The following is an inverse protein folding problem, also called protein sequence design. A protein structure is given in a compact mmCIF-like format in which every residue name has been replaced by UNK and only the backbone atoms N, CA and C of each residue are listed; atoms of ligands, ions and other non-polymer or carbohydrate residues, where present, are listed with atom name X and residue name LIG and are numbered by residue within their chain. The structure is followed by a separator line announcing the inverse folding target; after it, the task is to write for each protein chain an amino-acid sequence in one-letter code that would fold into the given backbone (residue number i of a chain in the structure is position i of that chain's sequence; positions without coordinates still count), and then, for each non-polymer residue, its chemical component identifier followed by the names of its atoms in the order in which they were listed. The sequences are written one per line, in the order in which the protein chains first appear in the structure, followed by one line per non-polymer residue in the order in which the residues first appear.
data_IF_323992962481
#
_entry.id   IF_323992962481
#
_cell.length_a   1.000
_cell.length_b   1.000
_cell.length_c   1.000
_cell.angle_alpha   90.00
_cell.angle_beta   90.00
_cell.angle_gamma   90.00
#
_symmetry.space_group_name_H-M   'P 1'
#
loop_
_entity.id
_entity.type
_entity.pdbx_description
1 polymer ?
#
# COMPACT_ATOMS: atom_id res chain seq x y z
N UNK A 1 -49.86 33.13 33.04
CA UNK A 1 -49.55 33.69 31.85
C UNK A 1 -50.28 33.43 30.58
N UNK A 2 -50.88 34.32 29.99
CA UNK A 2 -51.30 34.10 27.97
C UNK A 2 -51.22 33.12 27.91
N UNK A 3 -52.51 32.24 27.38
CA UNK A 3 -53.52 32.63 25.96
C UNK A 3 -52.53 32.19 25.09
N UNK A 4 -53.51 31.63 24.18
CA UNK A 4 -54.65 31.69 22.82
C UNK A 4 -54.38 29.89 22.02
N UNK A 5 -55.55 29.63 22.47
CA UNK A 5 -55.91 28.98 21.07
C UNK A 5 -56.74 29.61 19.74
N UNK A 6 -57.13 29.33 18.99
CA UNK A 6 -57.47 27.60 18.39
C UNK A 6 -57.47 27.34 16.54
N UNK A 7 -57.67 26.31 16.00
CA UNK A 7 -57.80 26.15 14.95
C UNK A 7 -57.98 26.65 13.88
N UNK A 8 -57.84 26.25 12.42
CA UNK A 8 -58.64 26.29 11.10
C UNK A 8 -58.64 24.90 10.30
N UNK A 9 -59.69 24.05 9.98
CA UNK A 9 -59.38 23.08 9.34
C UNK A 9 -59.71 23.28 7.99
N UNK A 10 -59.40 22.83 6.74
CA UNK A 10 -60.11 22.33 5.23
C UNK A 10 -59.37 21.60 4.90
N UNK A 11 -60.80 20.80 4.01
CA UNK A 11 -61.24 19.66 3.93
C UNK A 11 -60.96 19.36 2.33
N UNK A 12 -61.17 17.76 1.84
CA UNK A 12 -61.12 17.74 0.40
C UNK A 12 -60.56 17.32 -0.78
N UNK A 13 -60.16 16.26 -1.39
CA UNK A 13 -60.80 14.97 -2.28
C UNK A 13 -59.80 13.67 -2.53
N UNK A 14 -61.18 12.55 -2.41
CA UNK A 14 -60.54 11.31 -2.95
C UNK A 14 -61.24 11.59 -4.31
N UNK A 15 -61.32 10.65 -5.46
CA UNK A 15 -60.91 9.64 -5.73
C UNK A 15 -60.28 8.71 -6.67
N UNK A 16 -60.02 7.77 -7.03
CA UNK A 16 -60.30 6.99 -8.47
C UNK A 16 -59.04 5.82 -9.10
N UNK A 17 -59.79 4.83 -8.32
CA UNK A 17 -58.45 3.32 -9.06
C UNK A 17 -58.64 3.61 -10.54
N UNK A 18 -57.68 2.85 -11.00
CA UNK A 18 -57.23 2.32 -12.79
C UNK A 18 -56.63 1.18 -12.67
N UNK A 19 -56.86 -0.39 -12.20
CA UNK A 19 -56.11 -1.23 -12.77
C UNK A 19 -56.31 -1.41 -14.49
N UNK A 20 -55.09 -1.52 -15.16
CA UNK A 20 -55.16 -2.08 -16.69
C UNK A 20 -53.72 -2.82 -16.99
N UNK A 21 -53.62 -3.96 -17.14
CA UNK A 21 -53.25 -4.95 -17.19
C UNK A 21 -52.49 -4.77 -19.14
N UNK A 22 -51.23 -5.11 -19.56
CA UNK A 22 -50.49 -5.60 -20.49
C UNK A 22 -49.25 -5.25 -20.51
N UNK A 23 -48.40 -6.57 -20.61
CA UNK A 23 -47.55 -7.26 -21.53
C UNK A 23 -46.39 -6.97 -22.06
N UNK A 24 -45.17 -7.41 -21.39
CA UNK A 24 -44.53 -7.57 -22.63
C UNK A 24 -43.38 -6.59 -23.13
N UNK A 25 -42.31 -6.72 -23.24
CA UNK A 25 -41.13 -7.20 -23.63
C UNK A 25 -40.24 -7.98 -23.24
N UNK A 26 -39.02 -8.65 -24.09
CA UNK A 26 -37.83 -9.45 -24.00
C UNK A 26 -37.07 -8.47 -23.74
N UNK A 27 -36.57 -8.33 -23.02
CA UNK A 27 -35.23 -7.16 -22.47
C UNK A 27 -34.39 -8.31 -21.93
N UNK A 28 -33.15 -8.91 -23.14
CA UNK A 28 -32.10 -9.44 -22.52
C UNK A 28 -31.70 -8.37 -21.62
N UNK A 29 -31.69 -8.84 -19.88
CA UNK A 29 -30.75 -8.51 -19.04
C UNK A 29 -29.12 -8.46 -19.17
N UNK A 30 -29.04 -7.32 -20.04
CA UNK A 30 -27.75 -6.45 -19.97
C UNK A 30 -27.29 -6.34 -18.29
N UNK A 31 -26.45 -7.49 -18.68
CA UNK A 31 -25.84 -7.14 -17.67
C UNK A 31 -25.39 -6.02 -17.22
N UNK A 32 -25.70 -5.12 -16.14
CA UNK A 32 -25.30 -3.84 -15.77
C UNK A 32 -23.54 -4.58 -15.03
N UNK A 33 -22.61 -3.90 -15.34
CA UNK A 33 -21.53 -4.19 -15.00
C UNK A 33 -21.54 -3.82 -13.43
N UNK A 34 -21.22 -5.11 -13.15
CA UNK A 34 -21.44 -4.64 -11.27
C UNK A 34 -21.06 -3.15 -10.56
N UNK A 35 -21.67 -2.53 -10.17
CA UNK A 35 -21.05 -1.38 -9.86
C UNK A 35 -20.25 -1.75 -8.51
N UNK A 36 -18.80 -1.40 -8.81
CA UNK A 36 -17.71 -1.72 -7.89
C UNK A 36 -18.25 -0.63 -6.97
N UNK A 37 -17.92 -1.74 -5.45
CA UNK A 37 -18.52 -1.01 -4.34
C UNK A 37 -17.34 0.55 -4.15
N UNK A 38 -18.36 1.59 -3.83
CA UNK A 38 -17.49 2.70 -3.45
C UNK A 38 -16.59 2.55 -2.21
N UNK A 39 -15.59 3.23 -2.23
CA UNK A 39 -14.77 2.98 -0.58
C UNK A 39 -13.77 1.84 -0.10
N UNK A 40 -12.92 2.14 0.66
CA UNK A 40 -12.52 0.61 1.29
C UNK A 40 -12.99 -0.28 1.33
N UNK A 41 -12.40 -1.28 0.67
CA UNK A 41 -12.94 -2.79 0.87
C UNK A 41 -11.65 -3.44 0.82
N UNK A 42 -11.68 -4.89 1.82
CA UNK A 42 -10.56 -5.85 1.85
C UNK A 42 -10.43 -6.50 0.37
N UNK A 43 -9.24 -6.39 0.43
CA UNK A 43 -8.75 -7.19 -1.29
C UNK A 43 -8.37 -8.32 -0.60
N UNK A 44 -7.38 -8.47 0.36
CA UNK A 44 -6.39 -10.12 1.07
C UNK A 44 -6.46 -9.65 2.41
N UNK A 45 -7.10 -11.00 3.16
CA UNK A 45 -7.16 -10.94 5.24
C UNK A 45 -6.75 -12.03 5.08
N UNK A 46 -6.25 -12.34 6.49
CA UNK A 46 -5.20 -13.65 6.71
C UNK A 46 -5.62 -13.39 8.71
N UNK A 47 -6.24 -14.08 8.98
CA UNK A 47 -6.66 -14.41 10.36
C UNK A 47 -6.08 -15.26 11.16
N UNK A 48 -5.22 -14.70 12.01
CA UNK A 48 -4.33 -15.75 12.96
C UNK A 48 -4.61 -15.25 14.67
N UNK A 49 -3.47 -16.43 15.29
CA UNK A 49 -3.65 -16.45 16.27
C UNK A 49 -2.35 -16.39 17.25
N UNK A 50 -1.93 -16.02 17.85
CA UNK A 50 -0.49 -16.03 18.84
C UNK A 50 -0.58 -16.54 20.37
N UNK A 51 0.56 -17.30 20.72
CA UNK A 51 0.42 -17.87 22.25
C UNK A 51 1.69 -16.15 22.78
N UNK A 52 1.18 -16.41 24.09
CA UNK A 52 2.22 -15.30 24.73
C UNK A 52 3.94 -15.86 24.76
N UNK A 53 4.57 -14.46 24.05
CA UNK A 53 5.85 -14.40 23.59
C UNK A 53 6.26 -15.29 22.60
N UNK A 54 5.54 -15.34 21.52
CA UNK A 54 5.58 -16.01 20.35
C UNK A 54 5.56 -15.24 18.79
N UNK A 55 6.13 -15.45 17.67
CA UNK A 55 6.61 -15.00 16.97
C UNK A 55 5.90 -16.14 15.63
N UNK A 56 5.62 -15.60 14.06
CA UNK A 56 5.67 -16.25 13.32
C UNK A 56 5.78 -15.44 12.25
N UNK A 57 6.95 -16.07 11.30
CA UNK A 57 7.62 -14.97 10.27
C UNK A 57 7.43 -15.90 9.26
N UNK A 58 7.11 -15.15 7.67
CA UNK A 58 6.36 -15.66 6.49
C UNK A 58 4.94 -16.11 6.71
N UNK A 59 4.06 -15.99 7.24
CA UNK A 59 3.11 -16.38 7.29
C UNK A 59 1.71 -16.03 5.73
N UNK A 60 2.01 -17.17 5.10
CA UNK A 60 0.88 -16.36 4.02
C UNK A 60 -0.08 -17.02 3.47
N UNK A 61 -0.94 -15.74 3.09
CA UNK A 61 -2.22 -15.87 2.39
C UNK A 61 -2.03 -15.81 0.89
N UNK A 62 -2.65 -16.63 -0.03
CA UNK A 62 -3.05 -16.39 -1.23
C UNK A 62 -4.12 -16.22 -1.54
N UNK A 63 -4.32 -15.23 -2.67
CA UNK A 63 -6.19 -15.08 -3.14
C UNK A 63 -6.07 -14.98 -4.82
N UNK A 64 -6.89 -15.39 -5.29
CA UNK A 64 -6.77 -15.25 -7.07
C UNK A 64 -7.75 -14.24 -7.16
N UNK A 65 -7.69 -13.18 -8.09
CA UNK A 65 -8.53 -12.01 -8.13
C UNK A 65 -9.86 -12.50 -9.31
N UNK A 66 -10.83 -12.10 -8.82
CA UNK A 66 -12.09 -12.87 -9.44
C UNK A 66 -12.31 -12.20 -10.80
N UNK A 67 -12.33 -10.78 -10.55
CA UNK A 67 -13.06 -9.60 -11.75
C UNK A 67 -11.55 -8.50 -11.30
N UNK A 68 -11.48 -7.81 -12.52
CA UNK A 68 -10.76 -6.55 -12.56
C UNK A 68 -11.03 -6.19 -11.73
N UNK A 69 -9.48 -5.22 -11.14
CA UNK A 69 -9.86 -3.72 -9.74
C UNK A 69 -9.16 -2.87 -10.28
N UNK A 70 -9.84 -1.83 -10.33
CA UNK A 70 -9.21 -0.81 -9.83
C UNK A 70 -9.04 -0.38 -8.88
N UNK A 71 -8.05 0.28 -8.02
CA UNK A 71 -8.28 0.67 -6.86
C UNK A 71 -7.12 2.21 -7.40
N UNK A 72 -7.51 3.56 -6.59
CA UNK A 72 -7.20 5.14 -6.26
C UNK A 72 -6.62 5.05 -4.62
N UNK A 73 -6.62 3.91 -3.92
CA UNK A 73 -5.66 4.10 -2.95
C UNK A 73 -5.64 2.52 -2.20
N UNK A 74 -4.67 2.63 -1.17
CA UNK A 74 -3.85 1.49 -0.65
C UNK A 74 -3.83 1.32 0.43
N UNK A 75 -4.35 0.48 1.97
CA UNK A 75 -4.15 0.85 3.24
C UNK A 75 -3.92 -0.71 4.04
N UNK A 76 -3.35 -0.60 5.12
CA UNK A 76 -3.17 -1.97 5.82
C UNK A 76 -4.71 -2.29 6.78
N UNK A 77 -4.90 -3.43 6.95
CA UNK A 77 -5.38 -3.97 8.22
C UNK A 77 -4.39 -5.05 8.90
N UNK A 78 -4.10 -3.84 10.00
CA UNK A 78 -2.79 -4.37 10.87
C UNK A 78 -3.15 -4.16 12.08
N UNK A 79 -3.97 -4.87 13.16
CA UNK A 79 -4.36 -5.30 14.21
C UNK A 79 -2.82 -5.45 15.08
N UNK A 80 -2.81 -4.89 16.60
CA UNK A 80 -2.10 -5.41 17.91
C UNK A 80 -1.20 -6.71 17.13
N UNK A 81 -0.22 -6.85 16.87
CA UNK A 81 0.81 -8.30 16.70
C UNK A 81 1.15 -8.48 15.08
N UNK A 82 0.67 -7.02 14.37
CA UNK A 82 0.85 -7.49 12.83
C UNK A 82 2.10 -6.49 13.43
N UNK A 83 3.43 -6.69 12.58
CA UNK A 83 4.21 -5.92 12.63
C UNK A 83 4.77 -5.48 11.27
N UNK A 84 4.28 -6.66 9.82
CA UNK A 84 4.75 -6.23 8.46
C UNK A 84 3.74 -6.92 7.57
N UNK A 85 3.00 -6.43 6.73
CA UNK A 85 2.47 -7.50 5.24
C UNK A 85 3.41 -6.77 4.56
N UNK A 86 3.52 -7.30 3.50
CA UNK A 86 4.11 -7.45 2.06
C UNK A 86 3.17 -8.64 1.10
N UNK A 87 2.55 -7.41 0.11
CA UNK A 87 1.44 -7.68 -1.38
C UNK A 87 2.56 -7.92 -2.65
N UNK A 88 2.42 -9.14 -3.16
CA UNK A 88 3.04 -9.46 -4.33
C UNK A 88 2.03 -10.19 -5.39
N UNK A 89 2.69 -9.67 -6.62
CA UNK A 89 1.97 -10.46 -7.47
C UNK A 89 2.19 -11.58 -7.84
N UNK A 90 2.11 -12.84 -7.38
CA UNK A 90 2.13 -14.14 -7.59
C UNK A 90 2.30 -15.10 -6.80
N UNK A 91 2.31 -16.85 -6.57
CA UNK A 91 2.49 -17.51 -5.65
C UNK A 91 2.94 -17.44 -4.41
N UNK A 92 3.63 -16.31 -3.88
CA UNK A 92 4.18 -16.25 -2.61
C UNK A 92 6.07 -16.28 -3.37
N UNK A 93 6.48 -16.18 -4.26
CA UNK A 93 7.54 -15.44 -4.79
C UNK A 93 7.43 -14.40 -4.30
N UNK A 94 8.40 -13.67 -3.30
CA UNK A 94 8.23 -12.10 -3.04
C UNK A 94 10.11 -11.33 -3.65
N UNK A 95 9.70 -10.67 -4.73
CA UNK A 95 10.93 -10.25 -4.91
C UNK A 95 10.31 -8.75 -5.34
N UNK A 96 11.55 -8.16 -5.27
CA UNK A 96 11.59 -6.26 -5.83
C UNK A 96 11.16 -6.48 -6.65
N UNK A 97 10.96 -7.30 -7.73
CA UNK A 97 9.62 -6.66 -9.03
C UNK A 97 8.51 -7.39 -9.22
N UNK A 98 8.08 -7.51 -8.28
CA UNK A 98 6.78 -8.10 -7.87
C UNK A 98 6.09 -7.78 -7.14
N UNK A 99 6.95 -6.92 -6.21
CA UNK A 99 5.84 -6.56 -4.18
C UNK A 99 4.66 -5.42 -5.18
N UNK A 100 3.93 -5.31 -4.93
CA UNK A 100 2.33 -4.35 -4.93
C UNK A 100 2.59 -3.41 -3.94
N UNK A 101 2.82 -3.68 -2.66
CA UNK A 101 2.11 -3.12 -1.08
C UNK A 101 3.36 -3.89 -0.25
N UNK A 102 4.05 -2.92 0.45
CA UNK A 102 4.76 -2.95 2.00
C UNK A 102 3.77 -2.03 2.95
N UNK A 103 3.78 -3.19 4.39
CA UNK A 103 3.52 -1.84 5.59
C UNK A 103 4.05 -2.48 6.59
N UNK A 104 5.08 -1.62 7.76
CA UNK A 104 5.25 -1.96 8.95
C UNK A 104 4.22 -1.25 9.87
N UNK A 105 4.61 -1.48 11.33
CA UNK A 105 3.83 -0.23 12.17
C UNK A 105 3.96 0.84 12.05
N UNK A 106 2.96 1.87 12.36
CA UNK A 106 2.62 3.12 12.26
C UNK A 106 2.11 3.43 10.42
N UNK A 107 2.35 2.13 9.90
CA UNK A 107 2.01 3.07 8.43
C UNK A 107 0.25 3.21 7.92
N UNK A 108 0.08 4.52 7.22
CA UNK A 108 -1.32 4.85 6.95
C UNK A 108 -1.70 4.71 5.68
N UNK A 109 -2.83 5.36 5.29
CA UNK A 109 -3.12 5.32 4.38
C UNK A 109 -2.24 5.77 3.03
N UNK A 110 -2.34 5.35 2.02
CA UNK A 110 -2.08 5.99 0.98
C UNK A 110 -2.89 6.19 -0.38
N UNK A 111 -3.36 7.12 -0.13
CA UNK A 111 -4.59 7.60 -1.45
C UNK A 111 -3.01 7.95 -2.97
N UNK A 112 -3.91 7.35 -4.07
CA UNK A 112 -3.17 7.94 -5.39
C UNK A 112 -3.93 9.21 -5.84
N UNK A 113 -2.92 9.98 -6.79
CA UNK A 113 -3.16 11.21 -7.06
C UNK A 113 -4.73 10.85 -8.19
N UNK A 114 -5.19 11.79 -8.51
CA UNK A 114 -6.38 11.99 -9.28
C UNK A 114 -6.05 11.48 -10.74
N UNK A 115 -6.80 10.62 -11.32
CA UNK A 115 -6.03 9.36 -12.52
C UNK A 115 -5.59 8.63 -12.52
N UNK A 116 -4.67 8.39 -11.56
CA UNK A 116 -3.80 7.69 -11.43
C UNK A 116 -4.27 6.25 -10.36
N UNK A 117 -4.08 4.79 -10.80
CA UNK A 117 -5.04 3.84 -10.09
C UNK A 117 -3.72 2.39 -10.09
N UNK A 118 -3.99 1.52 -9.03
CA UNK A 118 -3.48 0.37 -9.87
C UNK A 118 -4.49 -0.85 -10.24
N UNK A 119 -3.77 -0.92 -11.34
CA UNK A 119 -4.83 -2.55 -12.03
C UNK A 119 -4.48 -3.61 -11.54
N UNK A 120 -5.76 -4.15 -11.35
CA UNK A 120 -5.21 -5.83 -10.97
C UNK A 120 -6.28 -6.41 -11.72
N UNK A 121 -5.23 -7.41 -12.31
CA UNK A 121 -6.34 -8.27 -13.59
C UNK A 121 -7.23 -9.32 -12.81
N UNK A 122 -8.33 -9.86 -13.33
CA UNK A 122 -8.74 -10.94 -13.28
C UNK A 122 -8.32 -12.26 -13.49
N UNK A 123 -8.20 -13.18 -12.68
CA UNK A 123 -7.43 -14.38 -12.24
C UNK A 123 -5.80 -14.15 -11.99
N UNK A 124 -5.66 -12.71 -12.08
CA UNK A 124 -4.00 -12.42 -11.06
C UNK A 124 -4.10 -13.14 -9.53
N UNK A 125 -3.15 -13.88 -9.67
CA UNK A 125 -2.72 -14.78 -7.93
C UNK A 125 -2.02 -13.62 -7.28
N UNK A 126 -2.24 -13.40 -6.13
CA UNK A 126 -2.10 -12.50 -4.91
C UNK A 126 -1.18 -13.12 -3.65
N UNK A 127 -0.09 -12.71 -3.28
CA UNK A 127 0.74 -13.52 -1.56
C UNK A 127 0.61 -12.59 -0.81
N UNK A 128 -0.03 -12.57 0.53
CA UNK A 128 -0.16 -11.56 1.46
C UNK A 128 0.95 -12.49 1.82
N UNK A 129 2.04 -11.85 2.70
CA UNK A 129 2.93 -12.54 3.68
C UNK A 129 2.87 -11.87 4.69
N UNK A 130 2.61 -11.79 5.77
CA UNK A 130 2.41 -11.34 7.67
C UNK A 130 4.14 -11.97 7.82
N UNK A 131 4.44 -10.66 8.75
CA UNK A 131 5.09 -11.40 10.06
C UNK A 131 4.45 -10.52 11.08
N UNK A 132 4.14 -11.62 12.19
CA UNK A 132 2.86 -11.62 13.34
C UNK A 132 3.82 -11.46 14.81
N UNK A 133 3.57 -11.07 15.66
CA UNK A 133 4.54 -11.76 16.68
C UNK A 133 3.47 -11.11 18.18
N UNK A 134 4.12 -11.49 19.31
CA UNK A 134 3.34 -11.28 20.04
C UNK A 134 4.26 -11.28 21.41
N UNK A 135 5.03 -9.88 22.27
CA UNK A 135 5.57 -10.01 23.32
C UNK A 135 5.04 -10.06 24.14
N UNK A 136 3.56 -10.06 24.23
CA UNK A 136 2.59 -10.23 25.75
C UNK A 136 2.66 -11.37 26.65
N UNK A 137 2.12 -11.45 27.67
CA UNK A 137 1.96 -12.59 28.20
C UNK A 137 0.60 -13.10 28.23
N UNK A 138 -0.08 -12.80 27.21
CA UNK A 138 -1.66 -13.15 26.75
C UNK A 138 -1.67 -13.37 25.34
N UNK A 139 -2.36 -14.46 24.97
CA UNK A 139 -2.75 -14.62 23.64
C UNK A 139 -3.23 -13.84 23.16
N UNK A 140 -2.66 -13.57 21.72
CA UNK A 140 -3.88 -12.22 20.40
C UNK A 140 -4.24 -13.12 19.59
N UNK A 141 -5.18 -12.81 19.21
CA UNK A 141 -5.88 -12.92 17.69
C UNK A 141 -6.27 -12.21 17.10
N UNK A 142 -6.05 -11.84 15.52
CA UNK A 142 -6.26 -10.78 14.83
C UNK A 142 -6.48 -11.31 13.51
N UNK A 143 -7.06 -10.11 12.78
CA UNK A 143 -7.23 -10.40 11.17
C UNK A 143 -5.89 -9.15 10.50
N UNK A 144 -5.34 -9.43 10.08
CA UNK A 144 -4.37 -8.87 9.27
C UNK A 144 -4.31 -8.69 7.78
N UNK A 145 -4.29 -7.86 7.09
CA UNK A 145 -4.48 -7.57 5.92
C UNK A 145 -4.25 -6.36 4.93
N UNK A 146 -4.86 -6.61 3.67
CA UNK A 146 -4.72 -4.91 2.88
C UNK A 146 -6.25 -4.46 2.45
N UNK A 147 -6.66 -3.57 2.56
CA UNK A 147 -8.02 -2.94 1.82
C UNK A 147 -7.24 -1.78 0.78
N UNK A 148 -7.69 -1.87 -0.09
CA UNK A 148 -7.89 -0.89 -1.53
C UNK A 148 -9.22 0.29 -1.97
N UNK A 149 -9.00 1.07 -1.66
CA UNK A 149 -10.02 1.89 -1.80
C UNK A 149 -10.30 1.81 -3.79
N UNK A 150 -11.41 1.06 -4.01
CA UNK A 150 -12.11 1.21 -5.41
C UNK A 150 -12.23 2.43 -6.00
N UNK A 151 -12.26 2.71 -7.74
CA UNK A 151 -12.55 3.57 -8.26
C UNK A 151 -12.91 3.34 -9.58
N UNK A 152 -13.69 3.75 -10.23
CA UNK A 152 -14.20 3.75 -11.75
C UNK A 152 -12.90 3.35 -12.42
N UNK A 153 -13.32 2.59 -13.24
CA UNK A 153 -12.22 2.50 -14.53
C UNK A 153 -11.77 3.59 -15.35
N UNK A 154 -12.92 4.31 -15.23
CA UNK A 154 -12.91 5.33 -16.57
C UNK A 154 -12.34 6.31 -15.61
N UNK A 155 -12.13 6.60 -14.28
CA UNK A 155 -11.32 7.77 -13.86
C UNK A 155 -9.85 7.32 -13.66
N UNK A 156 -9.05 6.10 -14.42
CA UNK A 156 -7.69 5.81 -13.94
C UNK A 156 -7.21 5.60 -15.81
N UNK A 157 -6.75 6.95 -15.28
CA UNK A 157 -5.43 7.10 -17.01
C UNK A 157 -4.37 6.49 -16.80
N UNK A 158 -3.65 5.98 -16.08
CA UNK A 158 -2.38 6.27 -15.33
C UNK A 158 -2.07 5.29 -14.76
N UNK A 159 -1.43 4.18 -14.83
CA UNK A 159 -1.17 2.87 -13.69
C UNK A 159 0.00 3.07 -12.71
N UNK A 160 -0.36 2.74 -11.41
CA UNK A 160 0.83 2.97 -10.33
C UNK A 160 2.13 1.56 -10.34
N UNK A 161 2.93 1.63 -10.23
CA UNK A 161 3.56 0.88 -9.69
C UNK A 161 4.88 1.15 -8.68
N UNK A 162 5.88 0.45 -8.40
CA UNK A 162 6.98 0.67 -7.53
C UNK A 162 8.51 0.35 -7.83
N UNK A 163 9.45 1.34 -7.87
CA UNK A 163 10.31 1.65 -7.49
C UNK A 163 11.12 1.54 -6.80
N UNK A 164 12.59 0.61 -6.56
CA UNK A 164 13.09 0.32 -5.52
C UNK A 164 14.71 0.65 -5.24
N UNK A 165 14.42 1.71 -5.28
CA UNK A 165 15.79 2.53 -5.30
C UNK A 165 16.44 1.74 -4.04
N UNK A 166 17.19 1.48 -4.38
CA UNK A 166 18.23 1.06 -3.11
C UNK A 166 19.58 -0.51 -3.59
N UNK A 167 20.41 -0.91 -2.67
CA UNK A 167 21.13 -1.77 -2.98
C UNK A 167 20.73 -3.23 -2.95
N UNK A 168 20.86 -3.89 -3.84
CA UNK A 168 20.62 -5.20 -3.84
C UNK A 168 21.64 -6.08 -3.23
N UNK A 169 22.90 -5.68 -2.64
CA UNK A 169 24.18 -6.39 -1.68
C UNK A 169 24.23 -5.28 -0.94
N UNK A 170 24.68 -5.71 0.27
CA UNK A 170 25.26 -4.91 1.83
C UNK A 170 25.96 -6.29 2.51
N UNK A 171 26.79 -5.42 2.75
CA UNK A 171 28.22 -6.43 4.12
C UNK A 171 28.32 -5.32 4.98
N UNK A 172 27.78 -5.30 5.95
CA UNK A 172 27.71 -4.95 7.89
C UNK A 172 28.68 -5.15 8.60
N UNK A 173 29.99 -5.04 9.06
CA UNK A 173 30.52 -5.43 9.69
C UNK A 173 30.26 -4.89 11.14
N UNK A 174 30.56 -5.14 12.45
CA UNK A 174 30.12 -4.98 13.33
C UNK A 174 30.47 -3.34 13.51
N UNK A 175 29.61 -2.57 14.05
CA UNK A 175 29.59 -1.23 14.40
C UNK A 175 28.84 -0.93 13.06
N UNK A 176 29.00 1.03 12.82
CA UNK A 176 28.77 1.98 12.36
C UNK A 176 28.89 1.61 10.82
N UNK A 177 28.05 1.74 9.87
CA UNK A 177 28.05 2.19 8.67
C UNK A 177 27.04 2.62 7.55
N UNK A 178 27.50 3.20 6.91
CA UNK A 178 26.59 4.17 5.97
C UNK A 178 26.96 3.69 4.63
N UNK A 179 26.02 3.16 3.70
CA UNK A 179 25.24 2.95 2.67
C UNK A 179 24.97 3.59 2.04
N UNK A 180 25.37 4.15 0.70
CA UNK A 180 24.59 4.76 -0.52
C UNK A 180 24.73 4.05 -1.64
N UNK A 181 23.57 4.34 -2.43
CA UNK A 181 22.34 3.95 -3.84
C UNK A 181 22.50 4.66 -4.60
N UNK A 182 22.69 4.83 -5.90
CA UNK A 182 22.15 5.95 -6.52
C UNK A 182 21.43 5.23 -8.15
N UNK A 183 20.40 5.25 -7.86
CA UNK A 183 19.46 5.00 -8.85
C UNK A 183 19.24 5.97 -10.36
N UNK A 184 19.51 5.54 -11.23
CA UNK A 184 19.35 6.60 -12.40
C UNK A 184 18.18 6.50 -13.22
N UNK A 185 17.18 6.81 -13.58
CA UNK A 185 15.62 6.62 -14.08
C UNK A 185 16.35 6.44 -15.93
N UNK A 186 15.69 5.77 -16.12
CA UNK A 186 15.66 5.10 -17.49
C UNK A 186 14.81 5.56 -18.58
N UNK A 187 13.06 5.99 -17.78
CA UNK A 187 11.99 6.12 -18.75
C UNK A 187 11.33 7.66 -17.52
N UNK A 188 10.43 8.60 -18.22
CA UNK A 188 10.05 9.66 -17.88
C UNK A 188 8.98 8.51 -16.68
N UNK A 189 8.78 9.20 -15.93
CA UNK A 189 8.02 9.01 -14.70
C UNK A 189 7.79 10.16 -13.21
N UNK A 190 6.75 9.77 -12.57
CA UNK A 190 6.31 10.75 -12.07
C UNK A 190 6.45 10.20 -10.56
N UNK A 191 7.14 10.28 -9.56
CA UNK A 191 7.13 9.84 -8.19
C UNK A 191 5.83 10.58 -7.45
N UNK A 192 5.50 9.62 -6.46
CA UNK A 192 4.34 10.89 -5.47
C UNK A 192 4.19 10.56 -4.22
N UNK A 193 5.03 8.84 -3.32
CA UNK A 193 4.88 8.93 -2.34
C UNK A 193 6.06 8.05 -1.78
N UNK A 194 6.78 8.37 -0.82
CA UNK A 194 8.49 7.80 -0.37
C UNK A 194 7.97 6.58 0.93
N UNK A 195 8.79 5.33 1.12
CA UNK A 195 8.58 4.73 2.42
C UNK A 195 9.85 4.50 2.74
N UNK A 196 10.38 4.71 3.12
CA UNK A 196 11.93 4.56 3.53
C UNK A 196 12.05 2.87 4.00
N UNK A 197 12.46 2.43 4.11
CA UNK A 197 12.58 0.66 4.44
C UNK A 197 13.95 0.42 4.76
N UNK A 198 14.04 -0.22 6.03
CA UNK A 198 15.35 -1.01 6.23
C UNK A 198 14.94 -1.71 7.56
N UNK A 199 16.00 -2.81 8.01
CA UNK A 199 15.59 -3.81 9.05
C UNK A 199 16.31 -3.34 10.47
N UNK A 200 16.46 -4.34 11.30
CA UNK A 200 16.80 -3.82 12.73
C UNK A 200 17.71 -3.21 13.49
N UNK A 201 18.58 -3.00 12.35
CA UNK A 201 20.15 -1.91 12.67
C UNK A 201 20.29 -0.79 11.62
N UNK A 202 19.22 -0.62 11.05
CA UNK A 202 18.71 1.07 10.89
C UNK A 202 18.80 2.04 11.97
N UNK A 203 19.29 2.97 11.65
CA UNK A 203 19.41 4.30 12.50
C UNK A 203 18.97 5.43 11.86
N UNK A 204 19.54 5.47 10.69
CA UNK A 204 18.84 6.92 9.62
C UNK A 204 18.74 6.73 8.62
N UNK A 205 18.25 7.30 7.90
CA UNK A 205 17.32 7.45 6.32
C UNK A 205 17.77 8.71 5.60
N UNK A 206 17.93 8.45 4.39
CA UNK A 206 18.02 9.70 3.35
C UNK A 206 17.92 9.24 2.18
N UNK A 207 16.91 9.94 1.53
CA UNK A 207 16.85 10.17 0.20
C UNK A 207 16.64 11.15 -0.79
N UNK A 208 17.43 11.35 -1.90
CA UNK A 208 17.51 12.52 -2.31
C UNK A 208 16.97 12.32 -4.10
N UNK A 209 16.21 13.54 -4.60
CA UNK A 209 16.56 13.31 -5.97
C UNK A 209 17.29 14.39 -6.48
N UNK A 210 17.56 14.15 -7.72
CA UNK A 210 18.60 14.87 -8.84
C UNK A 210 17.57 15.00 -10.45
N UNK A 211 17.38 16.10 -10.24
CA UNK A 211 16.32 16.90 -11.56
C UNK A 211 16.99 17.27 -12.58
N UNK A 212 17.36 17.32 -13.46
CA UNK A 212 17.66 18.21 -14.73
C UNK A 212 19.15 18.65 -14.06
N UNK A 213 20.36 18.02 -13.36
CA UNK A 213 21.28 18.22 -12.47
C UNK A 213 20.52 19.11 -10.92
N UNK A 214 19.88 19.70 -10.48
CA UNK A 214 19.66 19.94 -9.58
C UNK A 214 19.23 19.01 -7.92
N UNK A 215 20.27 18.87 -7.22
CA UNK A 215 19.69 18.22 -6.35
C UNK A 215 18.85 18.59 -5.07
N UNK A 216 17.74 18.09 -4.48
CA UNK A 216 16.84 17.94 -3.45
C UNK A 216 17.10 16.93 -2.45
N UNK A 217 16.56 16.96 -1.44
CA UNK A 217 16.29 16.21 -0.04
C UNK A 217 14.88 15.99 -0.02
N UNK A 218 14.47 14.83 -0.36
CA UNK A 218 13.10 14.33 0.04
C UNK A 218 12.96 13.89 1.23
N UNK A 219 13.76 13.28 2.09
CA UNK A 219 13.46 12.93 3.30
C UNK A 219 15.01 12.59 3.95
N UNK A 220 15.07 12.92 5.15
CA UNK A 220 16.21 13.03 5.77
C UNK A 220 16.18 13.13 7.23
N UNK A 221 16.22 11.58 8.05
CA UNK A 221 15.64 11.74 9.24
C UNK A 221 16.24 10.05 10.04
N UNK A 222 16.33 10.29 11.56
CA UNK A 222 16.23 9.16 12.07
C UNK A 222 15.72 8.07 11.72
N UNK A 223 16.10 6.83 11.94
CA UNK A 223 15.40 5.61 11.35
C UNK A 223 14.74 4.87 12.52
N UNK A 224 13.42 4.81 12.66
CA UNK A 224 12.86 3.79 13.74
C UNK A 224 12.30 2.29 12.80
N UNK A 225 12.54 1.30 12.93
CA UNK A 225 12.24 0.34 12.46
C UNK A 225 10.87 -0.16 13.05
N UNK A 226 10.21 0.36 14.11
CA UNK A 226 8.57 0.16 14.38
C UNK A 226 8.16 1.34 13.83
N UNK A 227 8.30 2.71 12.62
CA UNK A 227 7.43 3.44 12.29
C UNK A 227 8.15 2.98 11.24
N UNK A 228 7.38 3.19 10.02
CA UNK A 228 6.96 1.99 8.63
C UNK A 228 5.82 3.41 8.27
N UNK A 229 5.74 4.37 8.19
CA UNK A 229 5.01 5.27 7.56
C UNK A 229 5.69 5.74 5.98
N UNK A 230 3.63 5.92 5.60
CA UNK A 230 3.87 6.50 3.85
C UNK A 230 4.58 8.07 4.47
N UNK A 231 5.69 8.59 3.61
CA UNK A 231 5.82 9.62 3.53
C UNK A 231 5.44 10.56 2.25
N UNK A 232 4.19 11.90 2.10
CA UNK A 232 3.40 12.07 1.36
C UNK A 232 4.98 13.06 0.28
N UNK A 233 4.99 12.54 -1.01
CA UNK A 233 5.67 13.71 -2.22
C UNK A 233 4.45 14.22 -2.79
N UNK A 234 4.91 15.54 -3.25
CA UNK A 234 4.51 16.46 -4.01
C UNK A 234 5.03 16.16 -5.43
N UNK A 235 4.05 15.75 -6.37
CA UNK A 235 4.59 15.07 -7.26
C UNK A 235 5.60 15.50 -8.43
N UNK A 236 6.85 14.43 -8.33
CA UNK A 236 8.12 14.84 -9.16
C UNK A 236 7.95 14.01 -10.90
N UNK A 237 8.35 15.23 -11.37
CA UNK A 237 8.62 14.54 -12.66
C UNK A 237 10.07 14.80 -13.00
N UNK A 238 10.50 13.05 -13.33
CA UNK A 238 12.07 12.42 -13.64
C UNK A 238 11.87 12.54 -15.03
N UNK A 239 13.04 12.35 -15.52
CA UNK A 239 13.16 12.31 -16.77
C UNK A 239 14.29 11.40 -16.97
N UNK A 240 14.76 10.43 -18.20
CA UNK A 240 16.00 9.75 -18.48
C UNK A 240 16.80 10.18 -17.98
N UNK A 241 17.84 10.00 -16.91
CA UNK A 241 18.71 10.61 -16.79
C UNK A 241 18.90 11.17 -15.40
N UNK A 242 17.97 11.54 -14.96
CA UNK A 242 17.94 11.98 -13.71
C UNK A 242 17.75 11.25 -12.67
N UNK A 243 17.93 11.13 -11.13
CA UNK A 243 18.41 10.27 -10.10
C UNK A 243 17.97 10.54 -8.85
N UNK A 244 17.75 9.19 -8.06
CA UNK A 244 16.95 8.85 -6.52
C UNK A 244 18.28 8.07 -5.95
N UNK A 245 19.07 8.64 -5.05
CA UNK A 245 19.84 8.67 -3.82
C UNK A 245 19.46 8.04 -2.71
N UNK A 246 19.18 7.01 -2.13
CA UNK A 246 19.29 6.36 -0.63
C UNK A 246 20.38 5.90 0.21
N UNK A 247 19.93 7.01 0.73
CA UNK A 247 21.64 6.53 1.91
C UNK A 247 21.16 5.93 3.30
N UNK A 248 21.37 5.14 3.45
CA UNK A 248 21.04 4.29 5.00
C UNK A 248 22.42 4.35 6.04
N UNK A 249 22.42 4.79 7.18
CA UNK A 249 22.78 4.42 8.23
C UNK A 249 22.96 2.99 8.91
N UNK A 250 23.49 2.53 9.49
CA UNK A 250 23.08 1.22 10.46
C UNK A 250 24.71 0.98 11.67
N UNK A 251 23.78 0.59 12.52
CA UNK A 251 24.70 0.21 13.49
C UNK A 251 24.59 -1.61 14.15
N UNK A 252 25.75 -2.26 13.43
CA UNK A 252 25.31 -3.52 13.81
C UNK A 252 26.28 -3.76 15.30
N UNK A 253 25.25 -4.67 16.02
CA UNK A 253 25.70 -4.74 17.51
C UNK A 253 25.72 -5.86 17.44
N UNK A 254 25.86 -6.64 16.55
CA UNK A 254 26.56 -7.95 16.85
C UNK A 254 28.24 -8.56 16.42
N UNK A 255 28.33 -9.58 16.72
CA UNK A 255 29.87 -9.79 16.75
C UNK A 255 30.26 -10.26 14.84
N UNK A 256 29.01 -10.83 14.57
CA UNK A 256 29.68 -11.09 13.06
C UNK A 256 28.93 -9.89 12.02
N UNK A 257 29.35 -10.06 10.61
CA UNK A 257 29.07 -9.37 9.94
C UNK A 257 27.24 -9.46 9.15
N UNK A 258 26.68 -8.65 8.68
CA UNK A 258 25.17 -9.00 8.58
C UNK A 258 25.12 -8.08 7.07
N UNK A 259 24.33 -9.04 6.28
CA UNK A 259 24.81 -9.45 5.02
C UNK A 259 22.82 -8.48 4.33
N UNK A 260 23.02 -8.45 3.29
CA UNK A 260 21.61 -8.17 2.60
C UNK A 260 20.99 -9.61 2.94
N UNK A 261 19.52 -9.02 2.90
CA UNK A 261 18.33 -10.11 3.02
C UNK A 261 17.08 -10.25 3.74
N UNK A 262 15.68 -10.72 3.23
CA UNK A 262 14.78 -10.00 3.72
C UNK A 262 14.31 -10.74 4.93
N UNK A 263 15.11 -11.29 5.89
CA UNK A 263 14.90 -11.67 7.01
C UNK A 263 14.99 -10.24 7.84
N UNK A 264 14.37 -9.84 9.57
CA UNK A 264 14.38 -8.90 9.80
C UNK A 264 15.89 -8.61 10.42
N UNK A 265 16.86 -10.22 10.78
CA UNK A 265 17.85 -10.42 11.43
C UNK A 265 19.07 -10.21 9.85
N UNK A 266 18.65 -9.92 8.71
CA UNK A 266 19.39 -9.55 7.61
C UNK A 266 19.42 -7.84 7.39
N UNK A 267 19.85 -7.53 6.50
CA UNK A 267 19.74 -5.89 6.47
C UNK A 267 19.13 -5.60 5.15
N UNK A 268 18.12 -4.44 4.63
CA UNK A 268 17.77 -4.01 3.32
C UNK A 268 18.08 -2.41 3.73
N UNK A 269 18.04 -1.64 2.37
CA UNK A 269 18.12 -0.67 1.92
C UNK A 269 17.33 -0.10 1.08
N UNK A 270 16.28 0.56 0.84
CA UNK A 270 15.59 0.89 0.03
C UNK A 270 14.41 2.50 0.53
N UNK A 271 14.64 2.74 -0.83
CA UNK A 271 13.72 4.05 -1.01
C UNK A 271 12.53 3.54 -1.95
N UNK A 272 11.69 2.93 -1.04
CA UNK A 272 10.56 2.63 -2.07
C UNK A 272 9.35 3.58 -2.34
N UNK A 273 9.68 3.81 -3.60
CA UNK A 273 8.96 4.90 -4.38
C UNK A 273 7.66 4.53 -4.72
N UNK A 274 6.58 5.08 -4.82
CA UNK A 274 4.86 5.19 -5.76
C UNK A 274 5.38 5.55 -6.76
N UNK A 275 5.28 5.45 -8.10
CA UNK A 275 5.45 6.52 -9.14
C UNK A 275 4.06 5.74 -10.54
N UNK A 276 4.31 6.40 -11.44
CA UNK A 276 3.70 6.69 -12.49
C UNK A 276 3.71 7.04 -13.96
N UNK A 277 3.66 6.70 -15.04
CA UNK A 277 2.92 5.67 -15.42
C UNK A 277 4.02 3.94 -15.02
N UNK A 278 3.18 3.23 -14.79
CA UNK A 278 3.51 1.55 -14.01
C UNK A 278 4.91 1.35 -15.66
N UNK A 279 5.62 0.92 -15.21
CA UNK A 279 6.63 -0.04 -16.17
C UNK A 279 7.43 0.98 -16.34
N UNK A 280 7.77 2.42 -15.97
CA UNK A 280 8.62 3.05 -16.26
C UNK A 280 9.91 2.32 -15.76
N UNK A 281 11.01 2.60 -17.16
CA UNK A 281 12.63 2.18 -16.82
C UNK A 281 13.06 2.40 -15.16
N UNK A 282 13.27 1.48 -14.62
CA UNK A 282 14.13 1.68 -12.94
C UNK A 282 15.48 0.88 -12.78
N UNK A 283 16.11 1.15 -11.69
CA UNK A 283 17.58 0.39 -11.55
C UNK A 283 16.92 -0.69 -10.34
#
# INVERSE_FOLDING_TARGET
MIRTLPEVEMQRALPALLFVIACGSSGEAVPTPDAQPSGWQPLITKAWQLDPASETTSDLQLVTIESEIFAGGIRPIAPIGTHHTVLAKGAGDFSGVNIVYASGVGTNELMFPPGVGMRLDAGMLLGLQLHIFNTSEQPLTGTSGVEIFHVDPSAVTEQVDLLLAGPSELSLPPGEKTVSHTCTVTERQTLFALFPHMHQLGTHFKTTVTVGGETRVLHDAPYDFSEQAFLPVEPIVLEPGDQVTSECTFFNTTADTVEWGESSTTEMCFSILYRFPAGGGGC
#
